data_IF_110786107386
#
_entry.id   IF_110786107386
#
_cell.length_a   1.000
_cell.length_b   1.000
_cell.length_c   1.000
_cell.angle_alpha   90.00
_cell.angle_beta   90.00
_cell.angle_gamma   90.00
#
_symmetry.space_group_name_H-M   'P 1'
#
loop_
_entity.id
_entity.type
_entity.pdbx_description
1 polymer ?
#
# COMPACT_ATOMS: atom_id res chain seq x y z
N UNK A 1 28.36 10.53 -5.82
CA UNK A 1 27.53 11.07 -4.65
C UNK A 1 26.01 11.15 -4.74
N UNK A 2 25.29 10.99 -3.56
CA UNK A 2 23.74 10.78 -3.42
C UNK A 2 23.25 12.10 -2.82
N UNK A 3 23.26 13.17 -2.76
CA UNK A 3 22.93 14.46 -2.32
C UNK A 3 21.59 13.81 -0.96
N UNK A 4 21.87 13.52 -0.41
CA UNK A 4 21.06 13.38 0.87
C UNK A 4 21.24 14.41 1.88
N UNK A 5 19.84 14.88 2.60
CA UNK A 5 20.26 15.86 3.28
C UNK A 5 19.42 14.93 4.66
N UNK A 6 20.00 15.01 5.93
CA UNK A 6 19.35 14.04 6.81
C UNK A 6 18.96 15.27 7.40
N UNK A 7 17.38 15.43 7.56
CA UNK A 7 17.10 16.56 8.82
C UNK A 7 16.29 16.10 10.43
N UNK A 8 16.66 16.43 11.27
CA UNK A 8 16.08 15.16 12.74
C UNK A 8 14.65 15.66 12.84
N UNK A 9 13.58 15.58 13.04
CA UNK A 9 12.49 15.83 13.56
C UNK A 9 11.69 15.08 14.12
N UNK A 10 11.83 16.28 15.32
CA UNK A 10 11.17 15.42 17.02
C UNK A 10 9.71 14.97 17.25
N UNK A 11 8.74 15.42 16.18
CA UNK A 11 7.77 14.61 15.91
C UNK A 11 7.53 13.33 15.81
N UNK A 12 8.88 12.85 14.73
CA UNK A 12 8.54 11.65 14.30
C UNK A 12 8.82 10.68 15.29
N UNK A 13 7.72 9.40 15.56
CA UNK A 13 8.15 8.22 16.67
C UNK A 13 9.59 7.26 16.10
N UNK A 14 10.04 6.84 16.93
CA UNK A 14 11.16 6.31 16.68
C UNK A 14 10.91 5.05 15.72
N UNK A 15 11.66 5.04 14.64
CA UNK A 15 11.68 3.89 13.63
C UNK A 15 10.45 4.22 12.42
N UNK A 16 10.36 5.97 13.05
CA UNK A 16 9.64 6.27 11.34
C UNK A 16 10.57 7.30 10.71
N UNK A 17 10.21 7.23 9.86
CA UNK A 17 11.22 8.91 8.53
C UNK A 17 10.18 9.27 7.74
N UNK A 18 10.85 10.24 7.02
CA UNK A 18 9.98 10.99 5.76
C UNK A 18 10.76 11.08 4.85
N UNK A 19 10.56 10.67 3.65
CA UNK A 19 11.66 11.15 2.24
C UNK A 19 10.64 12.16 1.66
N UNK A 20 11.64 12.96 1.18
CA UNK A 20 10.81 14.55 0.48
C UNK A 20 12.37 14.27 -0.54
N UNK A 21 11.43 14.80 -2.11
CA UNK A 21 12.38 14.93 -3.05
C UNK A 21 11.44 16.32 -3.53
N UNK A 22 11.69 16.97 -4.76
CA UNK A 22 11.19 18.04 -5.20
C UNK A 22 10.01 17.82 -5.87
N UNK A 23 9.85 16.45 -6.19
CA UNK A 23 8.23 16.03 -6.77
C UNK A 23 7.72 15.24 -6.08
N UNK A 24 8.36 14.46 -5.03
CA UNK A 24 7.62 13.43 -4.11
C UNK A 24 7.66 13.16 -2.60
N UNK A 25 6.92 12.76 -2.13
CA UNK A 25 7.40 12.62 -0.75
C UNK A 25 6.62 10.99 -0.31
N UNK A 26 7.04 10.54 -0.23
CA UNK A 26 7.04 9.14 0.93
C UNK A 26 6.76 8.80 2.56
N UNK A 27 5.92 8.67 2.93
CA UNK A 27 5.59 9.21 4.53
C UNK A 27 5.90 7.29 5.06
N UNK A 28 7.03 7.16 5.56
CA UNK A 28 7.28 5.88 6.41
C UNK A 28 7.43 5.92 7.39
N UNK A 29 6.13 7.05 8.31
CA UNK A 29 6.19 7.03 9.82
C UNK A 29 5.61 6.12 10.66
N UNK A 30 5.65 5.58 11.67
CA UNK A 30 5.46 4.26 12.39
C UNK A 30 3.89 4.19 12.22
N UNK A 31 3.05 5.43 12.60
CA UNK A 31 1.50 5.81 12.32
C UNK A 31 0.65 5.02 11.01
N UNK A 32 1.50 5.89 10.19
CA UNK A 32 0.94 5.40 9.14
C UNK A 32 0.89 3.76 8.06
N UNK A 33 2.57 3.35 9.01
CA UNK A 33 2.67 1.88 8.63
C UNK A 33 1.52 1.06 9.27
N UNK A 34 1.21 1.50 10.28
CA UNK A 34 0.03 0.87 11.38
C UNK A 34 -0.95 0.93 11.02
N UNK A 35 -1.47 2.31 10.47
CA UNK A 35 -2.55 2.54 10.03
C UNK A 35 -2.94 1.18 8.36
N UNK A 36 -1.93 1.26 7.59
CA UNK A 36 -2.03 0.49 6.19
C UNK A 36 -1.70 -1.06 6.73
N UNK A 37 -1.06 -1.31 7.69
CA UNK A 37 -1.50 -2.71 8.45
C UNK A 37 -2.97 -2.99 9.02
N UNK A 38 -3.38 -2.23 9.68
CA UNK A 38 -4.87 -2.41 10.34
C UNK A 38 -5.86 -1.96 9.06
N UNK A 39 -5.44 -1.43 8.32
CA UNK A 39 -6.83 -1.23 6.75
C UNK A 39 -6.46 -2.99 6.33
N UNK A 40 -5.54 -3.51 6.13
CA UNK A 40 -5.32 -4.47 5.40
C UNK A 40 -6.18 -5.44 6.51
N UNK A 41 -5.96 -5.71 7.56
CA UNK A 41 -6.77 -6.32 8.76
C UNK A 41 -8.16 -6.21 8.87
N UNK A 42 -8.46 -5.05 8.33
CA UNK A 42 -9.73 -4.71 9.06
C UNK A 42 -10.73 -4.84 6.93
N UNK A 43 -9.93 -4.29 6.39
CA UNK A 43 -10.61 -4.12 5.02
C UNK A 43 -10.21 -5.24 4.21
N UNK A 44 -10.25 -6.67 4.57
CA UNK A 44 -10.46 -7.69 3.74
C UNK A 44 -9.78 -7.83 2.45
N UNK A 45 -8.87 -8.54 2.10
CA UNK A 45 -8.56 -9.09 1.10
C UNK A 45 -9.13 -7.96 -0.19
N UNK A 46 -9.41 -6.85 -0.32
CA UNK A 46 -9.64 -6.17 -1.95
C UNK A 46 -8.01 -6.08 -2.58
N UNK A 47 -7.56 -6.99 -3.03
CA UNK A 47 -6.07 -7.26 -3.69
C UNK A 47 -6.40 -9.00 -4.07
N UNK A 48 -7.19 -9.24 -5.36
CA UNK A 48 -8.05 -10.25 -5.59
C UNK A 48 -9.51 -10.74 -6.32
N UNK A 49 -9.41 -9.37 -6.77
CA UNK A 49 -10.69 -9.68 -7.77
C UNK A 49 -9.93 -9.48 -9.03
N UNK A 50 -9.43 -11.04 -9.88
CA UNK A 50 -9.43 -10.91 -11.02
C UNK A 50 -10.76 -11.35 -11.60
N UNK A 51 -11.26 -10.86 -12.35
CA UNK A 51 -12.70 -10.94 -13.52
C UNK A 51 -13.88 -11.20 -12.82
N UNK A 52 -14.41 -10.86 -12.68
CA UNK A 52 -16.25 -10.59 -12.51
C UNK A 52 -16.54 -10.66 -14.67
N UNK A 53 -15.51 -10.55 -15.38
CA UNK A 53 -16.06 -10.88 -16.19
C UNK A 53 -15.51 -12.13 -17.26
N UNK A 54 -14.90 -12.70 -17.29
CA UNK A 54 -14.63 -13.53 -17.64
C UNK A 54 -16.24 -14.99 -17.89
N UNK A 55 -16.32 -14.48 -19.35
CA UNK A 55 -17.17 -15.62 -19.58
C UNK A 55 -17.24 -17.28 -19.35
N UNK A 56 -18.16 -18.11 -18.83
CA UNK A 56 -18.51 -19.03 -18.20
C UNK A 56 -18.15 -20.18 -19.47
N UNK A 57 -17.24 -21.00 -19.66
CA UNK A 57 -17.20 -22.41 -20.82
C UNK A 57 -18.49 -22.64 -20.88
N UNK A 58 -19.17 -22.50 -21.99
CA UNK A 58 -20.17 -23.28 -22.89
C UNK A 58 -21.32 -24.16 -21.41
N UNK A 59 -22.65 -23.47 -21.80
CA UNK A 59 -23.43 -24.77 -21.68
C UNK A 59 -23.70 -25.90 -22.56
N UNK A 60 -22.88 -27.19 -22.31
CA UNK A 60 -23.21 -28.22 -23.56
C UNK A 60 -24.58 -28.95 -22.93
N UNK A 61 -25.28 -28.57 -23.32
CA UNK A 61 -26.48 -29.60 -23.09
C UNK A 61 -26.59 -30.59 -24.27
N UNK A 62 -26.75 -31.98 -23.04
CA UNK A 62 -26.54 -33.00 -23.39
C UNK A 62 -28.17 -33.38 -22.57
N UNK A 63 -28.97 -33.56 -23.58
CA UNK A 63 -30.38 -34.11 -23.77
C UNK A 63 -31.73 -33.35 -23.56
#
# INVERSE_FOLDING_TARGET
ERDWKLVEDPTLSRGGCRVETESSRIDATVEQRLHAVLARFLGGERQGDPDETAPLPGGQGDE
#
